data_IF_732787898876
#
_entry.id   IF_732787898876
#
_cell.length_a   1.000
_cell.length_b   1.000
_cell.length_c   1.000
_cell.angle_alpha   90.00
_cell.angle_beta   90.00
_cell.angle_gamma   90.00
#
_symmetry.space_group_name_H-M   'P 1'
#
loop_
_entity.id
_entity.type
_entity.pdbx_description
1 polymer ?
#
# COMPACT_ATOMS: atom_id res chain seq x y z
N UNK A 1 -15.65 -23.02 13.89
CA UNK A 1 -15.32 -23.28 12.12
C UNK A 1 -14.32 -22.16 11.94
N UNK A 2 -13.02 -22.48 12.02
CA UNK A 2 -12.20 -21.71 11.64
C UNK A 2 -12.46 -21.10 10.21
N UNK A 3 -12.98 -20.73 9.53
CA UNK A 3 -13.00 -19.93 7.61
C UNK A 3 -11.94 -19.86 7.42
N UNK A 4 -11.65 -20.86 6.07
CA UNK A 4 -10.33 -21.05 5.54
C UNK A 4 -9.27 -20.00 5.90
N UNK A 5 -7.81 -20.68 6.48
CA UNK A 5 -6.98 -19.59 6.06
C UNK A 5 -6.57 -18.31 5.17
N UNK A 6 -6.94 -17.79 5.20
CA UNK A 6 -6.27 -16.25 4.21
C UNK A 6 -5.13 -16.69 4.21
N UNK A 7 -5.00 -17.98 3.32
CA UNK A 7 -3.27 -17.99 2.42
C UNK A 7 -3.18 -17.13 1.59
N UNK A 8 -2.93 -15.87 2.06
CA UNK A 8 -2.42 -15.17 1.02
C UNK A 8 -1.36 -15.70 0.29
N UNK A 9 -1.33 -16.38 -1.05
CA UNK A 9 -0.53 -17.05 -1.51
C UNK A 9 0.90 -16.86 -1.73
N UNK A 10 1.94 -16.77 -0.76
CA UNK A 10 3.15 -16.16 -0.21
C UNK A 10 3.49 -16.61 1.02
N UNK A 11 4.78 -17.54 1.34
CA UNK A 11 5.54 -17.52 2.66
C UNK A 11 6.13 -16.77 3.20
N UNK A 12 5.68 -16.25 4.59
CA UNK A 12 6.17 -15.48 5.24
C UNK A 12 7.31 -16.45 6.58
N UNK A 13 7.90 -15.79 6.93
CA UNK A 13 8.63 -16.19 8.13
C UNK A 13 8.57 -15.28 9.63
N UNK A 14 8.07 -13.89 8.78
CA UNK A 14 7.83 -13.00 10.14
C UNK A 14 6.47 -12.67 10.42
N UNK A 15 6.07 -12.91 11.65
CA UNK A 15 4.08 -12.18 11.79
C UNK A 15 4.19 -10.73 11.30
N UNK A 16 5.14 -10.02 11.43
CA UNK A 16 5.34 -8.97 11.15
C UNK A 16 5.59 -8.24 9.40
N UNK A 17 4.25 -6.91 9.22
CA UNK A 17 4.61 -6.88 7.75
C UNK A 17 4.57 -4.82 7.83
N UNK A 18 5.80 -4.82 6.66
CA UNK A 18 6.12 -3.28 6.47
C UNK A 18 4.93 -2.76 6.18
N UNK A 19 4.48 -2.04 6.80
CA UNK A 19 3.33 -1.16 6.36
C UNK A 19 3.49 -0.24 5.41
N UNK A 20 2.39 0.28 4.56
CA UNK A 20 2.59 1.08 3.34
C UNK A 20 2.87 2.57 3.79
N UNK A 21 3.95 3.22 3.36
CA UNK A 21 4.50 4.54 3.88
C UNK A 21 4.84 5.00 2.77
N UNK A 22 5.05 6.44 2.95
CA UNK A 22 5.18 7.23 1.48
C UNK A 22 6.71 7.67 1.89
N UNK A 23 6.95 7.83 0.87
CA UNK A 23 8.52 8.90 0.52
C UNK A 23 9.78 8.55 1.27
N UNK A 24 9.71 7.72 1.20
CA UNK A 24 11.00 6.76 1.65
C UNK A 24 12.61 7.46 1.60
N UNK A 25 12.30 8.51 0.65
CA UNK A 25 13.46 8.78 0.30
C UNK A 25 14.08 10.05 1.18
N UNK A 26 12.84 10.71 1.61
CA UNK A 26 13.21 11.66 3.14
C UNK A 26 13.98 10.82 4.19
N UNK A 27 13.84 9.52 4.31
CA UNK A 27 15.03 8.38 5.28
C UNK A 27 16.30 8.34 4.38
N UNK A 28 16.26 7.53 3.63
CA UNK A 28 17.35 7.18 3.11
C UNK A 28 17.18 7.46 1.18
N UNK A 29 18.75 7.98 0.86
CA UNK A 29 18.71 7.59 -0.43
C UNK A 29 18.36 6.80 -1.77
N UNK A 30 18.48 6.14 -1.00
CA UNK A 30 17.78 4.39 -1.55
C UNK A 30 16.52 4.00 -1.80
N UNK A 31 15.30 5.20 -0.84
CA UNK A 31 13.90 4.93 -0.61
C UNK A 31 13.55 3.80 -0.71
N UNK A 32 12.49 3.80 -1.46
CA UNK A 32 11.47 2.29 -1.17
C UNK A 32 12.31 1.12 -1.67
N UNK A 33 13.57 1.29 -2.22
CA UNK A 33 14.32 0.34 -2.78
C UNK A 33 15.05 -0.50 -1.78
N UNK A 34 15.17 0.41 -0.73
CA UNK A 34 16.45 -0.01 0.49
C UNK A 34 15.92 -0.67 1.50
N UNK A 35 13.99 -0.43 1.67
CA UNK A 35 12.78 -0.87 2.13
C UNK A 35 12.89 -2.50 1.57
N UNK A 36 12.10 -2.50 0.51
CA UNK A 36 12.48 -3.83 0.05
C UNK A 36 13.62 -4.84 -0.14
N UNK A 37 14.70 -4.29 -0.09
CA UNK A 37 15.96 -5.10 0.41
C UNK A 37 16.07 -5.52 1.64
N UNK A 38 15.96 -5.04 2.88
CA UNK A 38 15.66 -5.09 4.32
C UNK A 38 14.28 -6.15 4.50
N UNK A 39 13.25 -5.47 4.22
CA UNK A 39 12.17 -6.75 4.39
C UNK A 39 12.50 -7.90 3.46
N UNK A 40 13.51 -7.87 2.50
CA UNK A 40 13.41 -9.37 1.67
C UNK A 40 14.27 -10.04 2.56
N UNK A 41 15.44 -9.45 2.92
CA UNK A 41 16.64 -9.98 3.71
C UNK A 41 15.62 -10.37 5.45
N UNK A 42 15.09 -9.91 6.08
CA UNK A 42 14.27 -10.29 7.14
C UNK A 42 13.08 -10.99 7.52
N UNK A 43 12.80 -11.42 5.54
CA UNK A 43 11.87 -12.53 5.69
C UNK A 43 10.19 -11.91 5.40
N UNK A 44 10.34 -10.39 5.84
CA UNK A 44 9.29 -9.86 6.09
C UNK A 44 8.27 -9.60 4.85
N UNK A 45 6.95 -9.45 4.71
CA UNK A 45 6.43 -8.68 3.98
C UNK A 45 6.62 -7.63 3.68
N UNK A 46 6.47 -6.70 2.46
CA UNK A 46 6.76 -5.20 2.59
C UNK A 46 5.23 -4.66 1.72
N UNK A 47 4.70 -4.06 2.09
CA UNK A 47 3.23 -3.28 1.43
C UNK A 47 3.98 -1.79 0.47
N UNK A 48 4.27 -2.45 -0.48
CA UNK A 48 4.98 -0.85 -1.61
C UNK A 48 3.63 -0.13 -1.39
N UNK A 49 3.91 1.37 -1.26
CA UNK A 49 2.91 2.52 -1.29
C UNK A 49 2.90 2.78 -2.90
N UNK A 50 1.99 2.40 -3.76
CA UNK A 50 2.30 2.87 -5.43
C UNK A 50 2.28 4.31 -5.67
N UNK A 51 1.33 4.80 -4.59
CA UNK A 51 1.03 6.47 -5.22
C UNK A 51 1.88 7.35 -4.60
N UNK A 52 2.56 7.02 -3.73
CA UNK A 52 3.53 7.92 -3.30
C UNK A 52 4.69 7.79 -2.87
N UNK A 53 5.06 6.91 -3.77
CA UNK A 53 6.27 5.84 -3.64
C UNK A 53 7.66 7.04 -4.00
N UNK A 54 8.67 7.36 -3.62
CA UNK A 54 10.13 8.04 -4.26
C UNK A 54 10.79 7.16 -5.09
N UNK A 55 10.35 6.11 -5.28
CA UNK A 55 11.38 5.37 -6.18
C UNK A 55 10.24 4.64 -7.51
N UNK A 56 10.53 4.42 -8.40
CA UNK A 56 9.70 3.62 -9.29
C UNK A 56 9.40 2.27 -9.31
N UNK A 57 8.69 1.68 -9.93
CA UNK A 57 7.96 0.09 -9.28
C UNK A 57 9.08 -0.57 -10.14
N UNK A 58 9.31 -0.61 -10.49
CA UNK A 58 10.32 -1.28 -11.67
C UNK A 58 11.71 -1.68 -10.84
N UNK A 59 12.27 -0.41 -10.72
CA UNK A 59 13.86 -0.70 -9.61
C UNK A 59 13.22 -0.86 -8.10
N UNK A 60 12.29 -0.71 -7.78
CA UNK A 60 11.58 -1.57 -6.32
C UNK A 60 11.52 -2.92 -6.47
N UNK A 61 10.89 -3.53 -7.54
CA UNK A 61 11.12 -4.82 -8.05
C UNK A 61 12.15 -5.52 -8.30
N UNK A 62 12.92 -4.55 -8.48
CA UNK A 62 14.13 -4.76 -9.79
C UNK A 62 15.53 -5.14 -8.30
N UNK A 63 15.02 -4.63 -7.12
CA UNK A 63 16.08 -4.85 -6.18
C UNK A 63 17.48 -5.53 -5.74
N UNK A 64 16.65 -7.12 -6.23
CA UNK A 64 17.58 -8.10 -6.24
C UNK A 64 18.46 -8.27 -7.52
N UNK A 65 18.24 -7.70 -8.41
CA UNK A 65 18.66 -7.89 -9.79
C UNK A 65 20.30 -7.03 -10.29
N UNK A 66 20.64 -6.00 -8.67
CA UNK A 66 21.87 -5.79 -8.84
C UNK A 66 22.86 -5.95 -7.39
N UNK A 67 22.35 -7.46 -6.81
CA UNK A 67 23.30 -8.16 -5.92
C UNK A 67 23.98 -8.48 -6.67
N UNK A 68 25.30 -8.04 -7.40
CA UNK A 68 26.44 -9.28 -7.86
C UNK A 68 26.89 -10.14 -6.91
N UNK A 69 26.23 -10.96 -6.05
CA UNK A 69 26.72 -12.06 -5.01
C UNK A 69 25.66 -12.75 -4.36
N UNK A 70 24.40 -12.50 -5.35
CA UNK A 70 23.27 -13.84 -4.79
C UNK A 70 22.87 -14.69 -5.71
N UNK A 71 23.21 -15.86 -4.94
CA UNK A 71 23.20 -17.15 -5.89
C UNK A 71 21.52 -17.17 -6.49
N UNK A 72 21.26 -17.97 -7.43
CA UNK A 72 19.97 -18.33 -7.88
C UNK A 72 18.97 -18.46 -7.38
N UNK A 73 19.25 -19.20 -5.86
CA UNK A 73 18.21 -19.51 -5.04
C UNK A 73 17.83 -17.97 -4.23
N UNK A 74 18.60 -16.91 -3.75
CA UNK A 74 18.24 -15.89 -3.54
C UNK A 74 16.75 -15.06 -4.30
N UNK A 75 17.59 -15.28 -5.46
CA UNK A 75 16.50 -14.77 -6.75
C UNK A 75 15.46 -15.30 -6.56
N UNK A 76 15.14 -16.66 -6.24
CA UNK A 76 14.07 -17.81 -6.54
C UNK A 76 13.32 -17.12 -4.79
N UNK A 77 14.25 -16.61 -3.92
CA UNK A 77 13.73 -16.67 -2.16
C UNK A 77 12.71 -15.29 -2.36
N UNK A 78 13.30 -14.22 -3.38
CA UNK A 78 12.91 -13.07 -3.46
C UNK A 78 11.58 -13.23 -4.57
N UNK A 79 11.54 -13.57 -5.35
CA UNK A 79 10.20 -14.11 -6.03
C UNK A 79 9.33 -15.07 -5.54
N UNK A 80 9.68 -15.18 -3.98
CA UNK A 80 8.73 -15.96 -3.12
C UNK A 80 8.72 -14.73 -2.17
N UNK A 81 9.53 -14.19 -1.88
CA UNK A 81 9.56 -13.03 -0.33
C UNK A 81 10.09 -11.65 -0.65
N UNK A 82 10.19 -10.95 -1.72
CA UNK A 82 9.77 -9.79 -2.18
C UNK A 82 8.49 -9.04 -1.45
N UNK A 83 8.52 -7.50 -2.22
CA UNK A 83 7.15 -7.05 -1.46
C UNK A 83 6.15 -7.42 -2.57
N UNK A 84 5.16 -8.11 -1.67
CA UNK A 84 3.83 -8.94 -1.57
C UNK A 84 2.64 -8.37 -1.46
N UNK A 85 2.70 -6.78 -1.10
CA UNK A 85 1.65 -6.17 -0.59
C UNK A 85 1.52 -5.06 -1.71
N UNK A 86 0.63 -4.51 -2.85
CA UNK A 86 0.18 -3.66 -3.44
C UNK A 86 -0.54 -2.48 -3.17
N UNK A 87 0.05 -1.49 -2.72
CA UNK A 87 -1.17 -0.57 -1.89
C UNK A 87 -1.47 0.83 -2.71
N UNK A 88 -2.76 1.04 -2.93
CA UNK A 88 -3.44 2.10 -2.86
C UNK A 88 -4.68 2.46 -2.18
N UNK A 89 -4.93 3.55 -3.03
CA UNK A 89 -6.02 4.59 -1.93
C UNK A 89 -7.43 4.69 -3.07
N UNK A 90 -8.42 4.34 -2.74
CA UNK A 90 -9.35 3.94 -3.62
C UNK A 90 -10.50 5.79 -3.60
N UNK A 91 -9.40 6.74 -3.25
CA UNK A 91 -9.73 7.93 -4.62
C UNK A 91 -8.94 8.20 -5.74
N UNK A 92 -7.94 7.26 -6.28
CA UNK A 92 -7.58 7.15 -7.12
C UNK A 92 -8.43 6.77 -8.55
N UNK A 93 -8.62 7.87 -9.86
CA UNK A 93 -9.31 7.93 -10.53
C UNK A 93 -9.78 6.25 -11.27
N UNK A 94 -11.08 5.58 -10.98
CA UNK A 94 -11.11 4.78 -11.80
C UNK A 94 -10.29 3.92 -13.54
N UNK A 95 -10.36 4.92 -14.07
CA UNK A 95 -9.89 4.77 -15.06
C UNK A 95 -8.06 4.49 -15.33
N UNK A 96 -7.72 4.79 -13.94
CA UNK A 96 -6.06 4.77 -13.59
C UNK A 96 -6.88 3.53 -13.10
N UNK A 97 -7.22 2.55 -11.90
CA UNK A 97 -7.17 1.81 -11.21
C UNK A 97 -7.53 0.22 -12.70
N UNK A 98 -8.32 0.65 -13.62
CA UNK A 98 -8.83 -0.03 -14.48
C UNK A 98 -6.99 -0.73 -15.28
N UNK A 99 -6.52 0.09 -15.57
CA UNK A 99 -4.90 0.15 -16.42
C UNK A 99 -4.22 -0.55 -15.61
N UNK A 100 -3.97 -0.38 -14.01
CA UNK A 100 -2.83 -0.85 -13.47
C UNK A 100 -3.17 -2.41 -12.24
N UNK A 101 -4.62 -2.22 -12.07
CA UNK A 101 -4.92 -3.17 -11.09
C UNK A 101 -4.98 -4.91 -11.58
N UNK A 102 -5.11 -5.07 -13.23
CA UNK A 102 -4.88 -6.33 -14.06
C UNK A 102 -3.50 -7.31 -14.11
N UNK A 103 -2.70 -5.89 -13.99
CA UNK A 103 -1.10 -5.71 -14.32
C UNK A 103 -0.60 -6.52 -12.60
N UNK A 104 -1.01 -6.30 -11.49
CA UNK A 104 -0.35 -6.31 -10.21
C UNK A 104 -0.36 -7.86 -10.31
N UNK A 105 -1.03 -8.44 -9.97
CA UNK A 105 -0.44 -9.86 -10.17
C UNK A 105 0.31 -10.62 -11.20
N UNK A 106 0.86 -10.34 -12.01
CA UNK A 106 2.11 -10.43 -13.22
C UNK A 106 3.40 -9.65 -12.73
N UNK A 107 2.97 -8.96 -12.14
CA UNK A 107 4.22 -8.38 -11.17
C UNK A 107 4.84 -8.73 -9.77
N UNK A 108 4.17 -9.99 -9.63
CA UNK A 108 4.49 -10.84 -8.55
C UNK A 108 3.94 -10.51 -6.92
N UNK A 109 3.23 -9.32 -6.88
CA UNK A 109 2.40 -8.98 -6.30
C UNK A 109 1.29 -10.15 -5.32
N UNK A 110 0.98 -10.37 -4.26
CA UNK A 110 -0.16 -11.71 -3.60
C UNK A 110 -1.44 -11.00 -2.80
N UNK A 111 -1.48 -9.85 -2.30
CA UNK A 111 -2.54 -8.94 -2.37
C UNK A 111 -2.51 -7.51 -2.68
N UNK A 112 -3.39 -7.06 -2.27
CA UNK A 112 -3.31 -5.24 -2.87
C UNK A 112 -3.99 -4.43 -1.46
N UNK A 113 -3.46 -4.06 -0.58
CA UNK A 113 -4.00 -3.51 0.27
C UNK A 113 -4.72 -1.88 0.05
N UNK A 114 -5.67 -1.61 0.55
CA UNK A 114 -6.53 -0.23 0.29
C UNK A 114 -6.57 0.32 1.38
N UNK A 115 -6.50 2.07 1.65
CA UNK A 115 -6.42 2.60 2.04
C UNK A 115 -8.19 2.96 2.63
N UNK A 116 -8.84 2.90 3.65
CA UNK A 116 -10.16 3.08 3.89
C UNK A 116 -10.17 4.16 4.38
N UNK A 117 -8.79 4.86 4.88
CA UNK A 117 -9.22 5.82 6.13
C UNK A 117 -9.00 7.40 6.03
N UNK A 118 -8.74 7.56 4.32
CA UNK A 118 -7.70 8.70 4.43
C UNK A 118 -9.14 9.53 2.99
N UNK A 119 -10.47 9.68 3.78
CA UNK A 119 -11.48 10.79 2.90
C UNK A 119 -11.23 11.80 2.87
N UNK A 120 -10.26 12.92 3.77
CA UNK A 120 -10.51 14.30 3.16
C UNK A 120 -9.28 14.45 3.55
N UNK A 121 -8.42 15.89 3.51
CA UNK A 121 -7.55 16.78 3.79
C UNK A 121 -6.59 16.83 4.89
N UNK A 122 -5.51 16.59 5.24
CA UNK A 122 -5.26 16.24 6.40
C UNK A 122 -4.81 17.71 6.63
N UNK A 123 -5.10 17.84 7.91
CA UNK A 123 -4.33 18.93 9.15
C UNK A 123 -2.75 18.67 8.89
N UNK A 124 -2.26 19.48 8.27
CA UNK A 124 -0.61 18.41 7.85
C UNK A 124 0.19 20.25 8.58
N UNK A 125 0.15 21.18 9.64
CA UNK A 125 0.44 22.35 9.96
C UNK A 125 1.94 22.43 9.85
N UNK A 126 2.70 21.21 10.54
CA UNK A 126 3.72 20.92 10.96
C UNK A 126 4.70 20.09 9.95
N UNK A 127 3.97 19.40 9.33
CA UNK A 127 4.71 18.32 7.94
C UNK A 127 4.66 18.74 6.74
N UNK A 128 3.83 19.85 6.36
CA UNK A 128 3.67 20.21 4.84
C UNK A 128 4.94 20.60 4.49
N UNK A 129 5.94 20.82 4.97
CA UNK A 129 7.37 21.54 4.93
C UNK A 129 8.22 20.52 4.41
N UNK A 130 8.13 19.00 5.06
CA UNK A 130 8.68 18.26 4.52
C UNK A 130 8.06 17.08 3.61
N UNK A 131 6.74 17.16 3.31
CA UNK A 131 6.48 16.41 1.85
C UNK A 131 6.69 17.59 0.92
N UNK A 132 6.43 18.74 1.20
CA UNK A 132 7.63 20.04 -0.03
C UNK A 132 8.97 19.02 -0.35
N UNK A 133 9.79 19.25 0.58
CA UNK A 133 11.06 18.87 0.68
C UNK A 133 11.26 17.13 -0.30
N UNK A 134 10.02 16.19 0.40
CA UNK A 134 10.18 15.04 -0.34
C UNK A 134 9.73 14.72 -1.53
N UNK A 135 9.18 15.68 -2.27
CA UNK A 135 8.90 16.13 -3.54
C UNK A 135 9.89 16.12 -4.91
N UNK A 136 10.85 16.91 -4.05
CA UNK A 136 12.29 16.95 -4.57
C UNK A 136 13.30 15.58 -4.88
N UNK A 137 13.15 14.71 -3.68
CA UNK A 137 13.92 14.07 -4.19
C UNK A 137 13.10 12.51 -4.45
N UNK A 138 11.81 12.80 -5.48
CA UNK A 138 11.24 12.03 -6.35
C UNK A 138 12.16 11.46 -7.32
N UNK A 139 12.52 10.11 -7.62
CA UNK A 139 13.29 9.51 -9.00
C UNK A 139 11.96 10.09 -9.91
N UNK A 140 13.42 11.00 -11.10
CA UNK A 140 12.63 11.83 -12.13
C UNK A 140 12.32 11.01 -12.90
N UNK A 141 12.49 9.53 -12.90
CA UNK A 141 12.04 8.35 -14.16
C UNK A 141 10.65 7.65 -13.70
N UNK A 142 10.37 8.13 -12.25
CA UNK A 142 8.72 7.79 -11.94
C UNK A 142 7.92 7.73 -12.33
N UNK A 143 7.94 8.83 -13.67
CA UNK A 143 7.00 8.96 -14.31
C UNK A 143 6.87 8.00 -15.73
N UNK A 144 7.94 7.98 -15.99
CA UNK A 144 8.08 6.83 -17.41
C UNK A 144 7.25 5.88 -17.81
N UNK A 145 7.21 4.85 -16.89
CA UNK A 145 6.23 3.03 -16.71
C UNK A 145 5.07 3.48 -16.77
N UNK A 146 3.95 4.83 -16.82
CA UNK A 146 2.38 4.78 -16.78
C UNK A 146 2.93 6.37 -16.96
N UNK A 147 2.25 6.28 -18.16
CA UNK A 147 1.52 8.50 -18.43
C UNK A 147 0.42 8.51 -17.66
N UNK A 148 0.22 7.81 -16.90
CA UNK A 148 -0.91 8.40 -15.95
C UNK A 148 -0.58 7.94 -14.39
N UNK A 149 0.45 7.33 -14.07
CA UNK A 149 0.99 6.58 -12.64
C UNK A 149 1.67 8.11 -12.39
N UNK A 150 1.20 8.58 -10.85
CA UNK A 150 1.55 9.92 -10.47
C UNK A 150 1.10 10.95 -10.90
N UNK A 151 -0.11 11.32 -9.98
CA UNK A 151 -0.22 12.59 -10.46
C UNK A 151 0.85 13.58 -10.29
N UNK A 152 0.22 14.99 -10.79
CA UNK A 152 1.65 15.78 -11.02
C UNK A 152 2.10 16.37 -9.34
N UNK A 153 3.20 15.75 -9.13
CA UNK A 153 3.44 16.26 -7.19
C UNK A 153 3.02 17.88 -6.61
N UNK A 154 2.53 18.38 -7.67
CA UNK A 154 2.38 20.22 -7.83
C UNK A 154 0.67 19.69 -7.12
N UNK A 155 -0.29 18.50 -7.63
CA UNK A 155 -1.47 18.65 -7.16
C UNK A 155 -1.12 17.92 -6.13
N UNK A 156 -0.50 17.70 -4.93
CA UNK A 156 -0.43 17.19 -3.95
C UNK A 156 0.16 18.08 -3.12
N UNK A 157 0.26 19.47 -3.26
CA UNK A 157 0.81 19.92 -2.51
C UNK A 157 -0.06 21.52 -2.81
N UNK A 158 -0.34 21.70 -4.02
CA UNK A 158 -0.92 22.97 -3.81
C UNK A 158 -2.84 22.86 -4.64
N UNK A 159 -2.90 21.18 -4.21
CA UNK A 159 -4.70 21.59 -4.43
C UNK A 159 -4.78 20.09 -4.32
N UNK A 160 -6.01 19.91 -3.30
CA UNK A 160 -6.21 18.23 -2.84
C UNK A 160 -6.47 17.38 -3.86
N UNK A 161 -6.73 17.19 -5.45
CA UNK A 161 -7.46 16.93 -6.32
C UNK A 161 -7.63 15.55 -6.32
N UNK A 162 -6.75 14.58 -5.44
CA UNK A 162 -6.76 13.33 -5.40
C UNK A 162 -8.10 13.00 -4.15
N UNK A 163 -8.83 13.64 -3.85
CA UNK A 163 -9.19 13.74 -2.20
C UNK A 163 -10.79 14.15 -2.88
N UNK A 164 -11.07 14.24 -4.26
CA UNK A 164 -12.13 14.91 -4.51
C UNK A 164 -13.40 13.29 -4.81
N UNK A 165 -12.88 12.66 -4.73
CA UNK A 165 -14.18 10.66 -5.27
C UNK A 165 -14.00 10.63 -3.11
N UNK A 166 -15.06 10.61 -2.92
CA UNK A 166 -16.02 9.88 -1.71
C UNK A 166 -15.26 8.19 -1.83
N UNK A 167 -14.57 7.76 -0.97
CA UNK A 167 -14.52 6.34 -0.64
C UNK A 167 -15.85 5.57 0.15
N UNK A 168 -16.42 4.96 -0.70
CA UNK A 168 -17.25 4.30 -1.10
C UNK A 168 -17.05 2.84 -0.91
N UNK A 169 -18.10 2.18 -0.18
CA UNK A 169 -18.23 0.48 -0.39
C UNK A 169 -18.31 -0.05 -1.72
N UNK A 170 -19.06 0.66 -2.75
CA UNK A 170 -19.07 0.11 -3.90
C UNK A 170 -18.21 0.75 -5.00
N UNK A 171 -16.76 1.60 -4.83
CA UNK A 171 -16.03 1.65 -4.84
C UNK A 171 -14.73 0.07 -4.85
N UNK A 172 -14.79 -0.25 -3.97
CA UNK A 172 -14.26 -1.40 -3.17
C UNK A 172 -15.18 -2.83 -4.14
N UNK A 173 -16.13 -2.76 -4.59
CA UNK A 173 -17.03 -3.72 -5.35
C UNK A 173 -16.40 -3.60 -6.83
N UNK A 174 -16.44 -2.64 -7.22
CA UNK A 174 -15.59 -2.01 -8.64
C UNK A 174 -14.05 -2.83 -8.80
N UNK A 175 -13.26 -2.53 -7.54
CA UNK A 175 -12.10 -2.81 -7.51
C UNK A 175 -11.84 -4.26 -7.73
N UNK A 176 -12.94 -4.96 -6.47
CA UNK A 176 -13.11 -6.38 -6.43
C UNK A 176 -13.12 -7.02 -7.80
N UNK A 177 -13.72 -6.62 -8.78
CA UNK A 177 -13.94 -6.68 -10.38
C UNK A 177 -12.86 -7.00 -11.09
N UNK A 178 -11.70 -6.17 -10.75
CA UNK A 178 -10.99 -5.98 -11.46
C UNK A 178 -9.41 -6.83 -11.19
N UNK A 179 -9.87 -7.66 -10.11
CA UNK A 179 -8.59 -8.78 -9.30
C UNK A 179 -9.08 -10.11 -8.98
N UNK A 180 -8.33 -11.24 -8.78
CA UNK A 180 -8.50 -12.00 -8.02
C UNK A 180 -7.32 -12.13 -7.10
N UNK A 181 -6.67 -11.26 -6.87
CA UNK A 181 -5.87 -10.95 -5.55
C UNK A 181 -6.82 -10.89 -4.91
N UNK A 182 -6.08 -11.36 -3.28
CA UNK A 182 -6.93 -10.92 -1.87
C UNK A 182 -6.95 -9.52 -1.64
N UNK A 183 -7.98 -8.88 -1.55
CA UNK A 183 -8.07 -7.47 -1.03
C UNK A 183 -7.80 -7.12 0.18
N UNK A 184 -7.13 -6.23 1.01
CA UNK A 184 -7.21 -6.23 2.25
C UNK A 184 -7.47 -4.34 2.50
N UNK A 185 -8.62 -4.49 3.60
CA UNK A 185 -8.75 -2.57 3.45
C UNK A 185 -8.11 -2.30 5.08
N UNK A 186 -7.34 -1.56 4.62
CA UNK A 186 -6.78 -0.79 5.90
C UNK A 186 -7.37 0.18 6.33
N UNK A 187 -6.94 0.66 7.55
CA UNK A 187 -8.06 1.83 8.25
C UNK A 187 -9.35 1.50 8.98
N UNK A 188 -9.69 0.19 8.94
CA UNK A 188 -11.15 0.02 9.87
C UNK A 188 -10.96 -0.30 11.28
N UNK A 189 -11.64 0.65 11.89
CA UNK A 189 -11.20 0.83 13.56
C UNK A 189 -13.11 0.73 14.03
N UNK A 190 -13.72 0.08 13.51
CA UNK A 190 -15.43 -0.40 13.99
C UNK A 190 -15.46 -2.07 13.37
N UNK A 191 -15.99 -2.53 13.99
CA UNK A 191 -16.97 -4.15 14.17
C UNK A 191 -17.78 -3.84 12.61
N UNK A 192 -18.64 -3.19 12.74
CA UNK A 192 -19.58 -2.71 11.46
C UNK A 192 -19.24 -2.68 10.06
N UNK A 193 -17.93 -1.61 10.10
CA UNK A 193 -17.19 -1.27 9.00
C UNK A 193 -16.38 -2.49 8.73
N UNK A 194 -16.01 -3.62 9.28
CA UNK A 194 -15.16 -4.62 9.56
C UNK A 194 -16.16 -5.42 8.28
N UNK A 195 -17.65 -5.55 8.92
CA UNK A 195 -18.40 -6.37 8.36
C UNK A 195 -18.86 -5.93 6.85
N UNK A 196 -19.46 -5.06 6.83
CA UNK A 196 -19.37 -4.21 5.05
C UNK A 196 -18.35 -4.30 4.26
N UNK A 197 -16.74 -4.48 4.70
CA UNK A 197 -15.92 -4.28 4.08
C UNK A 197 -15.93 -5.87 3.97
N UNK A 198 -15.99 -6.87 4.48
CA UNK A 198 -16.17 -8.22 3.91
C UNK A 198 -17.20 -8.17 2.99
N UNK A 199 -18.63 -7.79 3.30
CA UNK A 199 -19.84 -7.81 2.24
C UNK A 199 -19.32 -7.50 1.05
N UNK A 200 -18.38 -6.61 0.79
CA UNK A 200 -18.21 -6.21 -0.32
C UNK A 200 -16.82 -6.57 -0.95
N UNK A 201 -16.19 -7.63 -0.37
CA UNK A 201 -15.11 -8.87 -1.10
C UNK A 201 -13.92 -8.02 -0.60
N UNK A 202 -13.75 -7.58 0.77
CA UNK A 202 -12.46 -7.71 1.43
C UNK A 202 -11.98 -9.12 1.82
N UNK A 203 -10.64 -9.65 1.72
CA UNK A 203 -10.90 -10.50 2.42
C UNK A 203 -9.85 -10.39 3.81
N UNK A 204 -9.00 -9.38 4.01
CA UNK A 204 -7.96 -8.75 5.02
C UNK A 204 -8.91 -7.86 5.58
N UNK A 205 -8.65 -7.27 7.02
CA UNK A 205 -8.73 -5.93 7.59
C UNK A 205 -7.23 -5.73 8.27
N UNK A 206 -6.94 -4.59 7.94
CA UNK A 206 -5.83 -3.56 8.53
C UNK A 206 -6.58 -2.87 9.82
N UNK A 207 -6.55 -3.28 11.17
CA UNK A 207 -6.75 -2.17 11.92
C UNK A 207 -6.43 -0.95 12.30
N UNK A 208 -6.24 0.15 12.13
CA UNK A 208 -5.05 0.93 12.03
C UNK A 208 -6.08 2.30 11.84
N UNK A 209 -5.14 3.72 12.63
CA UNK A 209 -5.90 5.26 12.56
C UNK A 209 -5.09 5.58 11.60
N UNK A 210 -3.90 4.79 10.67
CA UNK A 210 -2.72 5.35 9.93
C UNK A 210 -1.89 6.09 10.85
N UNK A 211 -1.50 5.40 11.87
CA UNK A 211 -0.39 5.84 12.98
C UNK A 211 -0.86 7.30 13.19
N UNK A 212 -2.22 7.74 14.00
CA UNK A 212 -2.70 9.36 14.21
C UNK A 212 -2.15 10.15 13.46
N UNK A 213 -2.40 10.22 12.08
CA UNK A 213 -1.53 11.07 10.95
C UNK A 213 -2.97 11.41 10.47
N UNK A 214 -3.98 11.07 10.54
CA UNK A 214 -5.21 11.89 9.82
C UNK A 214 -6.19 12.41 10.73
N UNK A 215 -7.40 11.04 11.33
CA UNK A 215 -8.24 11.99 12.62
C UNK A 215 -7.53 12.06 13.84
N UNK A 216 -7.09 13.26 14.41
CA UNK A 216 -6.96 13.41 16.11
C UNK A 216 -8.01 12.58 17.16
N UNK A 217 -7.85 12.63 18.09
CA UNK A 217 -8.27 11.78 19.16
C UNK A 217 -9.29 10.45 18.78
N UNK A 218 -8.12 9.65 17.58
CA UNK A 218 -8.71 8.32 17.08
C UNK A 218 -8.80 7.46 18.48
N UNK A 219 -9.21 6.61 18.74
CA UNK A 219 -8.93 5.56 19.49
C UNK A 219 -8.01 4.60 19.19
N UNK A 220 -7.11 4.29 20.25
CA UNK A 220 -6.17 3.15 19.67
C UNK A 220 -6.48 2.17 18.79
N UNK A 221 -5.65 1.94 17.57
CA UNK A 221 -6.43 0.83 16.81
C UNK A 221 -5.98 -0.41 17.48
N UNK A 222 -5.38 -1.15 18.38
CA UNK A 222 -4.90 -2.12 19.25
C UNK A 222 -6.24 -2.21 20.08
N UNK A 223 -7.16 -1.47 20.80
CA UNK A 223 -8.16 -1.15 21.67
C UNK A 223 -10.19 -1.93 20.69
N UNK A 224 -9.46 -1.85 19.34
CA UNK A 224 -10.52 -2.24 18.46
C UNK A 224 -10.15 -3.21 17.74
N UNK A 225 -9.08 -4.26 18.13
CA UNK A 225 -8.72 -4.76 17.46
C UNK A 225 -9.47 -6.51 18.05
N UNK A 226 -10.10 -6.23 19.26
CA UNK A 226 -10.73 -7.20 20.33
C UNK A 226 -11.78 -7.63 19.48
N UNK A 227 -12.55 -6.40 19.07
CA UNK A 227 -13.92 -6.45 18.71
C UNK A 227 -14.32 -6.77 17.19
N UNK A 228 -12.95 -6.40 16.37
CA UNK A 228 -13.10 -6.42 14.73
C UNK A 228 -12.60 -8.22 14.73
N UNK A 229 -12.22 -8.69 15.79
CA UNK A 229 -11.67 -10.44 15.42
C UNK A 229 -13.19 -11.37 15.41
N UNK A 230 -13.84 -10.56 16.34
CA UNK A 230 -15.02 -11.62 16.22
C UNK A 230 -16.02 -11.33 14.92
N UNK A 231 -15.67 -11.19 14.16
CA UNK A 231 -16.55 -10.66 12.52
C UNK A 231 -16.64 -11.40 11.67
#
# INVERSE_FOLDING_TARGET
MLKENLSLSCIYESPIIIAPTAFHRLAHIDGEVATARGATEAKCIYTYNWVYSTMPEEKVLQTTGNIQALSYLTFILFMILGPKFFHIYLTAPIDILEKIVPQVDKKGYRAIVVTCDDPTTRVRDHILPLFLEASEYIDPTIFQTVETANINMNDLCSEPTLTKMAITWTNLERLRKLTRLPIICKGILSPVDAEIAIKYGANGIIVSNHGSRLIDTTVPAIECLKDIINV
#
